data_IF_606581146897
#
_entry.id   IF_606581146897
#
_cell.length_a   1.000
_cell.length_b   1.000
_cell.length_c   1.000
_cell.angle_alpha   90.00
_cell.angle_beta   90.00
_cell.angle_gamma   90.00
#
_symmetry.space_group_name_H-M   'P 1'
#
loop_
_entity.id
_entity.type
_entity.pdbx_description
1 polymer ?
#
# COMPACT_ATOMS: atom_id res chain seq x y z
N UNK A 1 -5.70 -7.25 11.91
CA UNK A 1 -3.93 -7.40 11.86
C UNK A 1 -3.60 -6.80 13.22
N UNK A 2 -2.96 -6.67 13.88
CA UNK A 2 -2.36 -5.49 14.84
C UNK A 2 -1.12 -5.04 14.18
N UNK A 3 -1.03 -3.85 14.74
CA UNK A 3 -0.30 -2.67 13.86
C UNK A 3 1.41 -3.02 13.65
N UNK A 4 2.05 -4.11 14.51
CA UNK A 4 3.20 -4.92 14.51
C UNK A 4 3.56 -5.78 13.98
N UNK A 5 2.49 -6.49 13.43
CA UNK A 5 2.37 -7.61 12.23
C UNK A 5 2.19 -6.51 11.08
N UNK A 6 1.41 -5.75 10.88
CA UNK A 6 1.78 -4.93 10.22
C UNK A 6 3.17 -4.25 9.33
N UNK A 7 3.34 -3.73 10.79
CA UNK A 7 5.14 -3.07 10.68
C UNK A 7 6.30 -4.26 9.96
N UNK A 8 6.13 -5.22 10.49
CA UNK A 8 7.00 -6.92 10.30
C UNK A 8 6.64 -6.96 9.01
N UNK A 9 5.81 -7.40 8.52
CA UNK A 9 5.10 -7.43 6.87
C UNK A 9 5.60 -6.41 6.11
N UNK A 10 5.68 -5.03 6.56
CA UNK A 10 5.97 -3.85 5.31
C UNK A 10 7.44 -3.70 5.73
N UNK A 11 8.35 -4.49 6.73
CA UNK A 11 9.46 -4.06 6.79
C UNK A 11 10.63 -3.41 5.94
N UNK A 12 10.67 -2.52 5.30
CA UNK A 12 12.07 -1.95 4.43
C UNK A 12 13.20 -1.14 5.20
N UNK A 13 14.31 -1.73 4.96
CA UNK A 13 15.41 -0.87 6.00
C UNK A 13 15.69 0.09 5.74
N UNK A 14 15.51 0.58 3.98
CA UNK A 14 16.03 1.98 3.11
C UNK A 14 15.21 2.75 3.46
N UNK A 15 13.69 2.50 4.38
CA UNK A 15 12.87 3.59 4.20
C UNK A 15 13.07 4.48 6.17
N UNK A 16 13.98 4.04 7.07
CA UNK A 16 14.71 4.79 8.26
C UNK A 16 15.80 5.48 7.10
N UNK A 17 15.40 6.86 6.60
CA UNK A 17 16.29 7.04 5.40
C UNK A 17 16.55 8.77 6.75
N UNK A 18 17.48 9.80 6.57
CA UNK A 18 17.56 10.97 6.76
C UNK A 18 16.85 11.93 7.10
N UNK A 19 15.92 11.55 5.70
CA UNK A 19 14.97 12.96 5.58
C UNK A 19 13.27 12.35 5.94
N UNK A 20 12.33 13.23 6.31
CA UNK A 20 11.10 13.56 6.34
C UNK A 20 10.54 13.13 4.51
N UNK A 21 9.43 12.10 4.51
CA UNK A 21 8.88 11.38 3.27
C UNK A 21 7.55 11.68 3.05
N UNK A 22 7.29 11.67 1.84
CA UNK A 22 5.71 11.54 1.79
C UNK A 22 5.35 10.33 1.01
N UNK A 23 4.58 9.70 1.81
CA UNK A 23 3.99 8.80 0.93
C UNK A 23 2.28 8.77 0.83
N UNK A 24 1.54 7.98 0.28
CA UNK A 24 0.24 7.41 0.32
C UNK A 24 -0.28 5.50 0.39
N UNK A 25 -1.53 5.80 1.06
CA UNK A 25 -1.96 4.53 1.56
C UNK A 25 -3.07 4.61 0.95
N UNK A 26 -3.26 4.04 -0.71
CA UNK A 26 -4.34 3.50 -1.32
C UNK A 26 -5.50 2.53 -1.14
N UNK A 27 -6.65 2.77 -0.53
CA UNK A 27 -7.69 1.67 0.44
C UNK A 27 -7.05 1.25 1.27
N UNK A 28 -6.46 2.32 2.34
CA UNK A 28 -6.13 2.36 3.66
C UNK A 28 -7.45 1.76 4.48
N UNK A 29 -8.73 1.82 4.50
CA UNK A 29 -9.13 1.25 5.01
C UNK A 29 -9.48 1.87 6.65
N UNK A 30 -9.13 1.08 7.75
CA UNK A 30 -9.16 1.54 9.08
C UNK A 30 -7.79 2.16 9.56
N UNK A 31 -6.76 1.88 8.72
CA UNK A 31 -5.17 2.45 8.97
C UNK A 31 -4.52 1.70 9.63
N UNK A 32 -4.57 0.28 9.75
CA UNK A 32 -3.54 -0.67 9.91
C UNK A 32 -2.14 -0.52 9.52
N UNK A 33 -2.13 -0.51 8.35
CA UNK A 33 -0.93 -0.71 7.74
C UNK A 33 -0.42 1.16 6.97
N UNK A 34 -1.40 2.42 7.45
CA UNK A 34 -0.93 3.59 7.70
C UNK A 34 -0.38 3.59 8.54
N UNK A 35 -0.73 3.27 9.80
CA UNK A 35 0.02 3.15 11.34
C UNK A 35 0.88 2.68 11.55
N UNK A 36 0.99 1.54 10.74
CA UNK A 36 2.42 0.42 10.55
C UNK A 36 3.81 1.21 9.59
N UNK A 37 3.18 1.88 8.66
CA UNK A 37 4.18 2.52 7.86
C UNK A 37 4.42 3.47 8.41
N UNK A 38 3.53 4.43 9.25
CA UNK A 38 3.87 5.48 10.02
C UNK A 38 4.85 5.25 11.14
N UNK A 39 5.20 3.89 11.96
CA UNK A 39 6.01 3.52 12.96
C UNK A 39 7.54 3.11 11.78
N UNK A 40 7.59 3.49 10.30
CA UNK A 40 8.85 3.12 9.95
C UNK A 40 9.12 4.53 9.33
N UNK A 41 8.53 5.23 9.01
CA UNK A 41 8.83 6.92 8.53
C UNK A 41 9.43 7.23 9.06
N UNK A 42 10.86 8.60 9.13
CA UNK A 42 11.22 9.71 9.77
C UNK A 42 10.53 10.68 10.40
N UNK A 43 10.34 11.41 11.62
CA UNK A 43 9.93 12.13 12.10
C UNK A 43 9.99 13.53 10.82
N UNK A 44 8.22 14.34 11.10
CA UNK A 44 7.91 14.95 9.91
C UNK A 44 7.38 14.32 8.47
N UNK A 45 7.47 13.38 8.85
CA UNK A 45 6.70 12.56 7.04
C UNK A 45 5.14 12.87 7.38
N UNK A 46 4.77 12.38 6.01
CA UNK A 46 3.20 12.64 5.60
C UNK A 46 2.94 11.57 5.29
N UNK A 47 1.92 11.21 5.26
CA UNK A 47 1.14 10.15 4.86
C UNK A 47 -0.39 10.41 4.12
N UNK A 48 -0.41 10.49 3.04
CA UNK A 48 -2.16 10.60 2.26
C UNK A 48 -2.74 9.36 2.66
N UNK A 49 -3.25 9.00 3.46
CA UNK A 49 -4.43 7.87 3.74
C UNK A 49 -6.23 8.43 2.76
N UNK A 50 -5.70 7.30 1.43
CA UNK A 50 -7.00 7.44 1.04
C UNK A 50 -7.75 6.15 1.11
N UNK A 51 -9.25 6.61 1.11
CA UNK A 51 -9.95 5.25 1.00
C UNK A 51 -11.93 5.97 0.63
N UNK A 52 -12.42 4.95 -0.02
CA UNK A 52 -13.77 5.73 -0.30
C UNK A 52 -14.79 5.18 1.03
N UNK A 53 -14.35 5.44 2.07
CA UNK A 53 -15.14 4.83 3.12
C UNK A 53 -14.81 6.02 4.58
N UNK A 54 -15.63 7.06 4.88
CA UNK A 54 -15.29 7.83 5.25
C UNK A 54 -15.26 7.90 6.91
N UNK A 55 -16.69 6.15 6.94
CA UNK A 55 -16.17 5.84 8.44
C UNK A 55 -15.08 5.22 8.82
N UNK A 56 -14.83 4.34 7.87
CA UNK A 56 -13.19 3.96 8.12
C UNK A 56 -11.94 5.07 8.45
N UNK A 57 -12.02 5.91 7.62
CA UNK A 57 -10.71 6.99 7.65
C UNK A 57 -11.31 7.66 8.92
N UNK A 58 -12.77 8.23 9.20
CA UNK A 58 -12.48 8.90 10.63
C UNK A 58 -11.96 8.60 11.69
N UNK A 59 -11.61 6.66 11.93
CA UNK A 59 -10.98 6.17 13.01
C UNK A 59 -9.27 6.42 12.91
N UNK A 60 -8.55 6.89 11.77
CA UNK A 60 -7.13 7.32 11.78
C UNK A 60 -7.38 8.42 12.49
N UNK A 61 -6.22 8.43 13.30
CA UNK A 61 -5.40 9.81 13.79
C UNK A 61 -5.12 10.25 13.24
N UNK A 62 -5.48 12.18 13.17
CA UNK A 62 -4.36 12.72 12.38
C UNK A 62 -2.94 13.28 12.03
N UNK A 63 -2.25 12.32 13.42
CA UNK A 63 -1.10 11.66 13.70
C UNK A 63 -0.55 11.07 14.67
N UNK A 64 0.19 10.04 13.91
CA UNK A 64 1.07 8.90 14.51
C UNK A 64 2.63 9.32 14.72
N UNK A 65 2.87 9.27 15.85
CA UNK A 65 4.18 9.39 16.27
C UNK A 65 4.07 10.96 15.73
N UNK A 66 5.71 10.61 15.12
CA UNK A 66 6.19 11.92 14.48
C UNK A 66 5.05 12.27 12.97
N UNK A 67 4.25 11.58 12.49
CA UNK A 67 3.75 11.44 11.27
C UNK A 67 2.37 12.03 11.01
N UNK A 68 2.59 13.06 10.00
CA UNK A 68 1.32 13.58 9.76
C UNK A 68 -0.06 12.53 9.17
N UNK A 69 -0.63 12.35 9.44
CA UNK A 69 -2.25 11.91 8.40
C UNK A 69 -3.03 12.06 7.84
N UNK A 70 -2.84 12.62 6.72
CA UNK A 70 -3.99 13.46 5.73
C UNK A 70 -5.07 12.63 5.21
N UNK A 71 -6.13 12.85 5.63
CA UNK A 71 -7.29 11.74 5.24
C UNK A 71 -8.05 12.33 4.28
N UNK A 72 -8.37 11.36 2.86
CA UNK A 72 -8.88 11.71 1.54
C UNK A 72 -9.89 10.88 0.89
N UNK A 73 -10.74 11.54 1.45
CA UNK A 73 -12.38 10.59 1.10
C UNK A 73 -12.04 10.45 -0.88
N UNK A 74 -11.52 9.68 -1.46
CA UNK A 74 -11.42 9.08 -2.90
C UNK A 74 -11.85 7.90 -3.47
N UNK A 75 -13.39 7.74 -4.73
CA UNK A 75 -13.36 6.36 -5.25
C UNK A 75 -12.21 6.53 -5.94
N UNK A 76 -10.87 5.63 -5.41
CA UNK A 76 -10.30 5.58 -6.42
C UNK A 76 -10.47 4.69 -8.00
N UNK A 77 -11.61 4.02 -8.45
CA UNK A 77 -12.21 3.45 -9.19
C UNK A 77 -12.52 4.58 -10.47
N UNK A 78 -13.07 5.83 -9.84
CA UNK A 78 -13.71 6.72 -10.38
C UNK A 78 -13.18 8.06 -10.89
N UNK A 79 -12.25 8.31 -9.82
CA UNK A 79 -11.52 9.69 -9.59
C UNK A 79 -10.09 9.27 -10.29
N UNK A 80 -9.67 10.90 -10.46
CA UNK A 80 -8.06 11.06 -10.74
C UNK A 80 -7.86 11.36 -8.95
N UNK A 81 -6.63 11.32 -8.97
CA UNK A 81 -6.16 11.20 -7.97
C UNK A 81 -4.78 12.45 -8.07
N UNK A 82 -5.11 13.82 -7.45
CA UNK A 82 -3.92 14.53 -7.72
C UNK A 82 -3.43 14.77 -6.33
N UNK A 83 -2.37 13.65 -6.04
CA UNK A 83 -1.21 14.10 -4.96
C UNK A 83 0.34 14.86 -5.33
N UNK A 84 1.09 15.40 -4.56
CA UNK A 84 1.80 15.81 -4.55
C UNK A 84 3.00 14.78 -5.41
N UNK A 85 4.27 14.84 -5.39
CA UNK A 85 5.41 13.55 -5.68
C UNK A 85 5.75 13.03 -4.62
N UNK A 86 5.73 11.72 -5.13
CA UNK A 86 5.31 10.66 -2.91
C UNK A 86 7.14 9.94 -3.59
N UNK A 87 7.61 10.05 -2.23
CA UNK A 87 8.73 8.70 -1.83
C UNK A 87 8.25 7.55 -1.86
N UNK A 88 6.81 7.33 -1.85
CA UNK A 88 6.42 5.41 -2.13
C UNK A 88 4.14 5.96 -2.09
N UNK A 89 4.32 4.44 -2.06
CA UNK A 89 3.13 4.25 -2.62
C UNK A 89 2.40 3.26 -1.54
N UNK A 90 2.24 2.79 -0.68
CA UNK A 90 1.88 1.86 -0.19
C UNK A 90 -0.26 1.73 -0.37
N UNK A 91 0.12 -0.08 -1.06
CA UNK A 91 -1.38 -0.63 -1.25
C UNK A 91 -1.12 -2.01 -0.50
N UNK A 92 -1.87 -2.02 0.68
CA UNK A 92 -2.18 -2.93 1.18
C UNK A 92 -3.90 -3.95 1.05
N UNK A 93 -3.72 -5.01 0.73
CA UNK A 93 -5.24 -5.80 0.36
C UNK A 93 -5.75 -4.73 0.15
N UNK A 94 -5.27 -4.09 -1.12
CA UNK A 94 -6.50 -3.27 -2.19
C UNK A 94 -6.59 -3.37 -3.62
N UNK A 95 -4.97 -3.76 -4.28
CA UNK A 95 -4.83 -4.18 -5.61
C UNK A 95 -6.04 -4.81 -6.23
N UNK A 96 -5.97 -6.32 -5.66
CA UNK A 96 -7.32 -7.16 -5.83
C UNK A 96 -8.25 -6.70 -6.30
N UNK A 97 -9.08 -5.17 -5.99
CA UNK A 97 -10.36 -4.62 -6.36
C UNK A 97 -10.24 -4.28 -7.70
N UNK A 98 -9.11 -3.57 -8.18
CA UNK A 98 -8.75 -2.93 -9.12
C UNK A 98 -8.84 -4.01 -10.39
N UNK A 99 -9.58 -4.09 -11.35
CA UNK A 99 -10.13 -4.74 -12.42
C UNK A 99 -8.87 -4.49 -13.37
N UNK A 100 -8.38 -3.38 -14.15
CA UNK A 100 -7.11 -3.37 -14.90
C UNK A 100 -5.96 -2.89 -13.96
N UNK A 101 -5.30 -3.65 -13.33
CA UNK A 101 -4.38 -3.76 -12.26
C UNK A 101 -3.37 -2.95 -13.19
N UNK A 102 -2.98 -3.64 -14.40
CA UNK A 102 -1.84 -2.64 -15.21
C UNK A 102 -1.75 -1.64 -15.56
N UNK A 103 -3.09 -0.88 -15.57
CA UNK A 103 -3.43 0.61 -16.01
C UNK A 103 -2.94 1.22 -14.70
N UNK A 104 -3.65 0.91 -13.92
CA UNK A 104 -3.53 1.26 -12.60
C UNK A 104 -2.42 1.62 -12.24
N UNK A 105 -1.12 0.70 -11.59
CA UNK A 105 -0.10 0.24 -11.81
C UNK A 105 0.74 1.62 -13.30
N UNK A 106 0.88 1.77 -14.33
CA UNK A 106 1.19 2.43 -14.68
C UNK A 106 0.48 4.09 -14.70
N UNK A 107 -0.42 4.48 -13.81
CA UNK A 107 -0.33 6.05 -13.35
C UNK A 107 0.10 5.74 -12.05
N UNK A 108 -0.04 4.86 -11.24
CA UNK A 108 0.96 5.36 -9.95
C UNK A 108 2.55 5.53 -10.27
N UNK A 109 2.71 4.63 -11.38
CA UNK A 109 4.24 4.75 -11.84
C UNK A 109 4.58 6.41 -12.00
N UNK A 110 3.98 7.09 -12.66
CA UNK A 110 4.08 9.03 -12.52
C UNK A 110 3.49 9.51 -11.49
N UNK A 111 3.64 8.87 -9.84
CA UNK A 111 3.68 9.57 -9.22
C UNK A 111 4.84 9.33 -8.07
N UNK A 112 4.83 7.95 -8.30
CA UNK A 112 6.10 7.55 -7.20
C UNK A 112 6.90 6.40 -7.94
N UNK A 113 8.22 6.02 -8.11
CA UNK A 113 9.08 5.14 -8.71
C UNK A 113 9.31 4.15 -7.31
N UNK A 114 8.41 3.84 -6.56
CA UNK A 114 8.33 3.18 -5.11
C UNK A 114 6.81 2.69 -4.95
N UNK A 115 6.61 1.18 -4.81
CA UNK A 115 5.54 0.89 -5.20
C UNK A 115 5.62 -0.42 -3.81
N UNK A 116 4.89 -0.20 -2.70
CA UNK A 116 4.87 -0.87 -1.30
C UNK A 116 3.54 -2.23 -1.64
N UNK A 117 3.79 -3.67 -1.76
CA UNK A 117 2.08 -3.96 -2.15
C UNK A 117 1.71 -5.07 -0.99
N UNK A 118 1.35 -5.05 -0.07
CA UNK A 118 0.36 -6.44 0.48
C UNK A 118 -0.67 -6.91 -0.37
N UNK A 119 -0.52 -8.27 -0.60
CA UNK A 119 -1.62 -8.62 -1.39
C UNK A 119 -1.71 -10.29 -0.75
N UNK A 120 -2.64 -11.27 -1.45
CA UNK A 120 -2.68 -12.56 -1.04
C UNK A 120 -2.09 -13.76 -2.14
N UNK A 121 -1.34 -14.27 -1.82
CA UNK A 121 -0.60 -15.32 -2.14
C UNK A 121 -1.95 -16.70 -2.58
N UNK A 122 -1.73 -17.00 -3.58
CA UNK A 122 -2.80 -18.61 -3.63
C UNK A 122 -4.27 -18.44 -3.75
N UNK A 123 -4.70 -17.63 -3.48
CA UNK A 123 -6.28 -17.31 -3.58
C UNK A 123 -6.91 -17.16 -4.73
N UNK A 124 -8.03 -18.21 -4.64
CA UNK A 124 -8.79 -18.12 -6.14
C UNK A 124 -9.84 -16.78 -5.78
N UNK A 125 -10.33 -16.71 -6.49
CA UNK A 125 -11.36 -15.24 -6.98
C UNK A 125 -12.78 -15.70 -6.43
N UNK A 126 -12.88 -14.70 -5.29
CA UNK A 126 -14.35 -13.99 -4.89
C UNK A 126 -14.74 -12.39 -4.53
N UNK A 127 -15.82 -12.83 -4.00
CA UNK A 127 -16.56 -11.45 -4.05
C UNK A 127 -15.68 -10.40 -2.91
N UNK A 128 -14.75 -11.37 -2.09
CA UNK A 128 -13.85 -10.30 -1.40
C UNK A 128 -12.44 -10.13 -1.84
N UNK A 129 -11.75 -10.70 -2.96
CA UNK A 129 -10.62 -11.08 -3.36
C UNK A 129 -11.36 -10.88 -5.22
N UNK A 130 -11.61 -9.89 -5.88
CA UNK A 130 -12.36 -10.29 -6.77
C UNK A 130 -11.10 -10.50 -8.19
N UNK A 131 -10.24 -9.69 -7.88
CA UNK A 131 -8.99 -9.77 -8.98
C UNK A 131 -7.86 -10.31 -8.09
N UNK A 132 -7.43 -11.86 -7.45
CA UNK A 132 -6.30 -12.00 -6.53
C UNK A 132 -4.95 -11.87 -8.25
N UNK A 133 -4.07 -11.24 -7.35
CA UNK A 133 -2.64 -11.22 -8.13
C UNK A 133 -1.88 -11.80 -6.88
N UNK A 134 -1.24 -12.82 -6.88
CA UNK A 134 -0.47 -13.41 -6.29
C UNK A 134 1.23 -12.94 -6.27
N UNK A 135 2.40 -13.18 -6.23
CA UNK A 135 3.92 -12.32 -5.90
C UNK A 135 3.84 -12.75 -7.34
N UNK A 136 3.44 -13.80 -8.23
CA UNK A 136 4.43 -13.91 -9.49
C UNK A 136 3.96 -13.46 -10.07
N UNK A 137 2.45 -13.11 -10.61
CA UNK A 137 1.94 -12.51 -11.14
C UNK A 137 2.21 -11.40 -11.35
N UNK A 138 2.61 -10.45 -10.09
CA UNK A 138 2.44 -8.77 -9.59
C UNK A 138 3.77 -8.75 -10.37
N UNK A 139 5.00 -9.59 -10.01
CA UNK A 139 6.19 -9.16 -10.21
C UNK A 139 6.71 -8.93 -11.80
N UNK A 140 5.24 -9.97 -12.61
CA UNK A 140 5.32 -9.79 -13.87
C UNK A 140 5.26 -8.69 -14.51
N UNK A 141 3.36 -8.18 -13.73
CA UNK A 141 3.00 -6.65 -14.05
C UNK A 141 3.92 -5.99 -13.71
N UNK A 142 4.38 -5.76 -12.93
CA UNK A 142 5.55 -4.31 -12.23
C UNK A 142 6.55 -4.23 -13.33
N UNK A 143 7.08 -5.72 -13.57
CA UNK A 143 8.03 -5.63 -14.96
C UNK A 143 7.44 -4.83 -15.81
N UNK A 144 6.65 -5.17 -16.54
CA UNK A 144 5.87 -4.94 -17.80
C UNK A 144 5.92 -3.25 -17.78
N UNK A 145 5.49 -2.70 -16.29
CA UNK A 145 5.61 -1.09 -15.92
C UNK A 145 6.35 -0.53 -15.67
N UNK A 146 7.83 -1.42 -16.12
CA UNK A 146 9.02 -0.21 -16.00
C UNK A 146 9.62 -0.27 -14.75
N UNK A 147 9.30 -1.33 -13.60
CA UNK A 147 10.21 -1.35 -12.37
C UNK A 147 10.98 -2.43 -12.22
N UNK A 148 12.20 -2.19 -12.09
CA UNK A 148 13.55 -2.78 -12.10
C UNK A 148 14.39 -3.91 -10.83
N UNK A 149 13.47 -3.45 -9.80
CA UNK A 149 13.80 -3.99 -8.34
C UNK A 149 12.57 -4.55 -7.88
N UNK A 150 12.19 -5.77 -7.50
CA UNK A 150 11.40 -5.95 -7.27
C UNK A 150 11.32 -7.49 -6.33
N UNK A 151 11.35 -6.86 -4.80
CA UNK A 151 12.05 -8.40 -3.65
C UNK A 151 10.10 -8.42 -3.12
N UNK A 152 10.39 -9.56 -2.80
CA UNK A 152 9.53 -9.61 -1.73
C UNK A 152 10.01 -9.63 -0.36
N UNK A 153 9.89 -8.98 0.46
CA UNK A 153 9.42 -8.46 1.99
C UNK A 153 9.61 -9.35 3.17
N UNK A 154 8.54 -10.20 2.52
CA UNK A 154 7.71 -10.94 3.86
C UNK A 154 6.64 -11.44 3.71
N UNK A 155 6.22 -12.74 3.75
CA UNK A 155 4.87 -13.48 4.30
C UNK A 155 4.38 -13.67 5.43
N UNK A 156 3.04 -13.89 5.43
CA UNK A 156 2.91 -14.45 6.83
C UNK A 156 0.87 -14.75 6.45
N UNK A 157 0.78 -15.99 7.44
CA UNK A 157 -0.38 -16.26 7.57
C UNK A 157 -1.79 -15.88 7.35
N UNK A 158 -2.81 -15.77 6.50
CA UNK A 158 -3.60 -14.98 6.72
C UNK A 158 -5.02 -15.91 7.32
N UNK A 159 -5.39 -15.04 8.37
CA UNK A 159 -6.81 -15.95 9.20
C UNK A 159 -8.08 -16.06 8.32
N UNK A 160 -8.22 -15.19 6.88
CA UNK A 160 -9.03 -15.98 6.21
C UNK A 160 -8.92 -16.76 4.93
N UNK A 161 -7.73 -17.67 5.42
CA UNK A 161 -7.02 -18.81 4.41
C UNK A 161 -5.84 -18.81 3.56
N UNK A 162 -5.08 -18.55 3.04
CA UNK A 162 -3.77 -18.54 2.30
C UNK A 162 -2.94 -17.48 2.74
N UNK A 163 -1.90 -17.33 2.23
CA UNK A 163 -0.95 -16.16 2.68
C UNK A 163 -0.73 -14.78 2.05
N UNK A 164 -0.38 -14.28 3.07
CA UNK A 164 -0.39 -12.89 2.45
C UNK A 164 1.34 -12.27 2.51
N UNK A 165 1.71 -11.74 1.10
CA UNK A 165 2.88 -11.45 0.89
C UNK A 165 3.06 -9.79 1.07
N UNK A 166 4.60 -9.51 1.26
CA UNK A 166 4.53 -7.64 0.84
C UNK A 166 5.47 -8.01 0.16
N UNK A 167 5.50 -7.05 -0.89
CA UNK A 167 6.01 -6.73 -2.12
C UNK A 167 6.83 -5.58 -1.97
N UNK A 168 8.08 -5.21 -1.97
CA UNK A 168 8.74 -3.35 -2.41
C UNK A 168 9.21 -3.60 -4.57
N UNK A 169 8.39 -2.58 -5.11
CA UNK A 169 9.01 -2.68 -6.11
C UNK A 169 9.54 -0.59 -6.45
N UNK A 170 10.44 -0.62 -7.01
CA UNK A 170 11.62 0.30 -7.36
C UNK A 170 12.25 0.15 -8.87
#
# INVERSE_FOLDING_TARGET
MYIADATELIRIDQIAGARAQTWCDLGCGTGTFTLALATLLPPGSVIHAIDKDERSLSQIPDRYQDVTIRKEVVNLGKSDLSLPALDGVLMANFLHFIKHQGAFIARLRTLSERLLVVEYDGRPPSPWVPYPLGFAALRGLLLERGFSEIAKLGTRASRFGGELYSALAE
#
